data_IF_667592836169
#
_entry.id   IF_667592836169
#
_cell.length_a   1.000
_cell.length_b   1.000
_cell.length_c   1.000
_cell.angle_alpha   90.00
_cell.angle_beta   90.00
_cell.angle_gamma   90.00
#
_symmetry.space_group_name_H-M   'P 1'
#
loop_
_entity.id
_entity.type
_entity.pdbx_description
1 polymer ?
#
# COMPACT_ATOMS: atom_id res chain seq x y z
N UNK A 1 -3.00 9.13 16.23
CA UNK A 1 -3.79 9.13 14.63
C UNK A 1 -4.80 8.17 14.60
N UNK A 2 -5.84 9.16 14.62
CA UNK A 2 -7.04 8.73 14.29
C UNK A 2 -7.16 7.23 13.37
N UNK A 3 -8.37 6.75 13.86
CA UNK A 3 -8.27 5.30 12.44
C UNK A 3 -8.61 5.70 11.48
N UNK A 4 -9.55 4.84 10.41
CA UNK A 4 -10.09 5.15 9.50
C UNK A 4 -9.07 4.65 8.48
N UNK A 5 -9.51 4.68 7.13
CA UNK A 5 -8.70 4.12 6.11
C UNK A 5 -7.29 4.96 6.16
N UNK A 6 -6.44 4.03 6.43
CA UNK A 6 -5.00 5.11 5.96
C UNK A 6 -5.29 6.41 5.23
N UNK A 7 -5.12 6.01 3.76
CA UNK A 7 -5.51 7.09 2.59
C UNK A 7 -6.17 8.04 3.13
N UNK A 8 -7.70 7.84 3.20
CA UNK A 8 -8.59 8.27 3.38
C UNK A 8 -8.37 9.17 4.39
N UNK A 9 -7.46 8.47 6.13
CA UNK A 9 -7.40 9.71 6.71
C UNK A 9 -6.44 10.98 6.70
N UNK A 10 -5.39 10.27 5.75
CA UNK A 10 -4.23 11.37 5.15
C UNK A 10 -5.25 12.33 4.39
N UNK A 11 -6.19 11.43 3.54
CA UNK A 11 -6.34 12.88 2.67
C UNK A 11 -7.21 13.97 3.66
N UNK A 12 -8.12 13.16 4.27
CA UNK A 12 -9.11 13.90 5.82
C UNK A 12 -8.34 15.09 5.86
N UNK A 13 -6.98 14.40 6.46
CA UNK A 13 -6.47 15.80 7.27
C UNK A 13 -5.59 16.83 6.41
N UNK A 14 -5.71 16.44 5.18
CA UNK A 14 -5.37 17.63 3.88
C UNK A 14 -6.81 18.31 3.41
N UNK A 15 -8.17 18.01 4.03
CA UNK A 15 -9.03 18.33 3.52
C UNK A 15 -9.58 18.35 2.39
N UNK A 16 -9.24 17.24 1.89
CA UNK A 16 -9.67 16.72 0.44
C UNK A 16 -11.08 15.44 0.92
N UNK A 17 -11.82 15.22 -0.26
CA UNK A 17 -12.78 14.75 0.49
C UNK A 17 -12.86 13.61 -0.43
N UNK A 18 -12.58 12.34 0.71
CA UNK A 18 -12.36 11.47 0.21
C UNK A 18 -13.15 10.26 -0.53
N UNK A 19 -14.56 10.36 -0.88
CA UNK A 19 -15.22 9.99 -1.41
C UNK A 19 -15.08 10.17 -3.41
N UNK A 20 -14.65 11.17 -3.21
CA UNK A 20 -14.20 11.57 -4.85
C UNK A 20 -12.93 11.37 -4.93
N UNK A 21 -12.03 11.19 -4.21
CA UNK A 21 -10.40 10.67 -4.30
C UNK A 21 -9.95 9.83 -5.06
N UNK A 22 -9.26 10.30 -5.87
CA UNK A 22 -8.58 9.72 -7.10
C UNK A 22 -7.46 9.89 -7.04
N UNK A 23 -6.02 9.59 -6.90
CA UNK A 23 -4.67 9.68 -6.00
C UNK A 23 -3.99 9.45 -7.58
N UNK A 24 -3.22 9.82 -7.85
CA UNK A 24 -2.42 10.10 -9.30
C UNK A 24 -1.54 8.72 -9.15
N UNK A 25 -0.86 8.55 -9.84
CA UNK A 25 0.06 7.39 -9.55
C UNK A 25 1.00 7.51 -8.54
N UNK A 26 1.69 8.61 -8.96
CA UNK A 26 3.01 9.54 -7.98
C UNK A 26 2.43 9.17 -6.45
N UNK A 27 1.18 10.13 -6.15
CA UNK A 27 0.81 9.83 -4.86
C UNK A 27 0.78 9.09 -4.06
N UNK A 28 -0.13 7.83 -5.07
CA UNK A 28 0.00 6.57 -4.46
C UNK A 28 1.41 5.64 -4.24
N UNK A 29 2.22 5.84 -4.78
CA UNK A 29 3.40 5.03 -4.38
C UNK A 29 4.30 5.73 -3.76
N UNK A 30 3.90 7.14 -3.63
CA UNK A 30 4.45 7.47 -2.35
C UNK A 30 3.78 7.27 -1.33
N UNK A 31 2.67 7.20 -0.80
CA UNK A 31 1.60 6.55 0.08
C UNK A 31 2.33 5.52 0.71
N UNK A 32 2.18 4.14 -0.41
CA UNK A 32 3.16 2.88 -0.22
C UNK A 32 4.24 3.26 0.13
N UNK A 33 5.31 3.57 -0.11
CA UNK A 33 6.43 4.19 0.52
C UNK A 33 6.05 4.68 2.03
N UNK A 34 5.42 5.57 2.09
CA UNK A 34 5.49 5.87 3.41
C UNK A 34 4.81 5.00 4.51
N UNK A 35 3.98 4.01 3.95
CA UNK A 35 3.62 3.15 5.10
C UNK A 35 4.64 1.92 5.35
N UNK A 36 5.21 1.56 4.18
CA UNK A 36 6.14 0.55 3.90
C UNK A 36 7.08 0.87 5.29
N UNK A 37 8.20 2.26 4.96
CA UNK A 37 8.66 2.75 6.11
C UNK A 37 8.50 2.49 7.21
N UNK A 38 7.21 3.02 7.91
CA UNK A 38 6.27 2.56 8.93
C UNK A 38 6.69 1.30 9.51
N UNK A 39 6.25 0.29 8.16
CA UNK A 39 6.48 -1.12 8.49
C UNK A 39 7.66 -1.59 9.07
N UNK A 40 8.37 -1.34 8.23
CA UNK A 40 10.27 -0.81 8.68
C UNK A 40 10.78 -0.58 10.32
N UNK A 41 10.36 0.39 10.56
CA UNK A 41 10.14 0.68 11.51
C UNK A 41 10.06 0.20 12.96
N UNK A 42 8.90 -0.37 12.70
CA UNK A 42 7.85 -1.26 13.73
C UNK A 42 8.55 -2.85 13.51
N UNK A 43 8.95 -3.23 12.75
CA UNK A 43 9.63 -4.44 12.57
C UNK A 43 11.47 -3.88 12.77
N UNK A 44 11.63 -3.15 13.06
CA UNK A 44 12.87 -2.75 13.93
C UNK A 44 12.62 -2.50 15.53
N UNK A 45 11.96 -1.90 16.04
CA UNK A 45 11.51 -2.03 17.18
C UNK A 45 10.79 -3.30 17.86
N UNK A 46 10.53 -4.27 17.10
CA UNK A 46 9.91 -5.47 17.60
C UNK A 46 10.96 -6.58 17.38
N UNK A 47 11.51 -6.27 16.65
CA UNK A 47 13.09 -7.11 16.80
C UNK A 47 14.04 -6.48 18.06
N UNK A 48 13.90 -5.64 18.41
CA UNK A 48 15.24 -4.82 19.60
C UNK A 48 14.55 -5.05 21.08
N UNK A 49 12.62 -5.02 21.15
CA UNK A 49 12.47 -4.90 22.51
C UNK A 49 11.41 -6.27 22.25
N UNK A 50 11.41 -7.11 21.37
CA UNK A 50 10.59 -8.31 21.53
C UNK A 50 8.96 -8.21 21.25
N UNK A 51 8.27 -9.42 21.32
CA UNK A 51 7.20 -9.26 20.56
C UNK A 51 6.21 -8.61 21.44
N UNK A 52 5.28 -7.47 21.14
CA UNK A 52 4.61 -6.66 21.94
C UNK A 52 3.34 -6.88 20.94
N UNK A 53 1.95 -6.86 21.81
CA UNK A 53 0.59 -6.96 21.26
C UNK A 53 0.49 -5.68 20.55
N UNK A 54 0.94 -4.32 21.09
CA UNK A 54 0.40 -2.77 20.34
C UNK A 54 1.06 -2.56 19.15
N UNK A 55 2.83 -3.14 18.99
CA UNK A 55 3.20 -3.18 18.63
C UNK A 55 2.65 -4.31 16.59
N UNK A 56 2.44 -5.60 16.93
CA UNK A 56 1.48 -6.54 15.95
C UNK A 56 1.03 -5.70 15.67
N UNK A 57 0.06 -4.88 16.63
CA UNK A 57 -1.37 -3.72 15.80
C UNK A 57 -0.83 -2.78 15.24
N UNK A 58 0.04 -2.29 15.45
CA UNK A 58 0.54 -1.18 14.76
C UNK A 58 0.94 -1.57 13.71
N UNK A 59 2.16 -2.66 13.68
CA UNK A 59 2.50 -2.95 12.19
C UNK A 59 1.40 -4.03 11.35
N UNK A 60 0.16 -4.12 11.80
CA UNK A 60 -0.88 -4.61 10.77
C UNK A 60 -2.02 -3.80 10.16
N UNK A 61 -1.36 -2.42 11.36
CA UNK A 61 -2.79 -1.57 10.55
C UNK A 61 -1.78 -0.30 9.25
N UNK A 62 -0.70 -0.10 9.52
CA UNK A 62 0.43 0.25 8.11
C UNK A 62 0.58 -0.54 6.99
N UNK A 63 0.71 -1.98 7.41
CA UNK A 63 0.35 -3.15 6.03
C UNK A 63 -0.93 -2.85 5.78
N UNK A 64 -2.02 -3.05 6.06
CA UNK A 64 -3.52 -2.78 5.87
C UNK A 64 -2.85 -1.09 5.05
N UNK A 65 -2.60 0.18 5.30
CA UNK A 65 -2.52 1.07 4.83
C UNK A 65 -1.95 1.23 3.58
N UNK A 66 -0.70 0.16 3.40
CA UNK A 66 0.70 -0.20 2.45
C UNK A 66 -0.30 -0.73 1.42
N UNK A 67 -1.20 -1.56 1.62
CA UNK A 67 -1.89 -2.25 0.77
C UNK A 67 -3.11 -1.71 0.25
N UNK A 68 -3.58 -0.69 0.80
CA UNK A 68 -4.36 0.09 0.10
C UNK A 68 -3.99 0.88 -0.72
N UNK A 69 -3.19 1.41 -0.61
CA UNK A 69 -2.17 2.29 -1.58
C UNK A 69 -1.63 1.62 -2.64
N UNK A 70 -1.45 0.50 -2.45
CA UNK A 70 -0.47 -0.08 -3.69
C UNK A 70 -1.90 -0.38 -4.12
N UNK A 71 -3.36 -0.93 -3.63
CA UNK A 71 -4.33 -1.45 -4.80
C UNK A 71 -4.42 0.07 -5.83
N UNK A 72 -4.14 1.40 -4.99
CA UNK A 72 -4.54 2.56 -5.86
C UNK A 72 -3.67 2.67 -7.13
N UNK A 73 -2.13 2.03 -6.37
CA UNK A 73 -1.07 2.39 -7.88
C UNK A 73 -1.66 1.22 -8.84
N UNK A 74 -1.93 0.15 -8.50
CA UNK A 74 -2.75 -0.85 -9.36
C UNK A 74 -3.58 -0.23 -10.36
N UNK A 75 -4.53 0.41 -9.61
CA UNK A 75 -5.98 1.07 -10.47
C UNK A 75 -5.84 2.32 -11.33
N UNK A 76 -4.63 3.08 -10.64
CA UNK A 76 -4.13 4.26 -11.86
C UNK A 76 -2.60 3.40 -12.71
N UNK A 77 -2.46 2.31 -12.94
CA UNK A 77 -1.60 1.67 -13.46
C UNK A 77 -2.71 1.24 -15.04
N UNK A 78 -3.57 0.54 -14.45
CA UNK A 78 -4.51 0.33 -15.08
C UNK A 78 -4.90 1.16 -15.77
N UNK A 79 -5.81 1.77 -15.59
CA UNK A 79 -6.25 3.00 -16.07
C UNK A 79 -5.62 3.30 -17.43
N UNK A 80 -4.34 3.49 -16.76
CA UNK A 80 -3.31 3.86 -18.23
C UNK A 80 -2.65 2.97 -19.06
N UNK A 81 -3.05 1.67 -18.59
CA UNK A 81 -2.99 0.56 -19.46
C UNK A 81 -3.82 0.78 -20.56
N UNK A 82 -5.40 0.46 -19.91
CA UNK A 82 -6.19 0.95 -21.05
C UNK A 82 -6.47 1.70 -21.91
N UNK A 83 -5.11 3.04 -21.87
CA UNK A 83 -5.36 3.98 -23.15
C UNK A 83 -4.25 3.93 -24.11
N UNK A 84 -3.37 2.77 -24.00
CA UNK A 84 -2.35 2.61 -24.58
C UNK A 84 -2.73 1.33 -25.78
N UNK A 85 -1.97 1.60 -26.87
CA UNK A 85 -1.66 0.86 -28.21
C UNK A 85 -1.38 -0.63 -27.43
N UNK A 86 -2.51 -1.31 -28.13
CA UNK A 86 -1.84 -2.76 -27.55
C UNK A 86 -0.65 -3.83 -28.86
N UNK A 87 -0.46 -3.24 -29.86
CA UNK A 87 1.07 -3.29 -30.49
C UNK A 87 1.70 -2.36 -30.61
N UNK A 88 2.31 -1.44 -29.38
CA UNK A 88 2.88 -0.70 -28.84
C UNK A 88 4.14 -1.59 -27.67
N UNK A 89 5.42 -0.90 -28.00
CA UNK A 89 6.44 -1.60 -26.77
C UNK A 89 5.88 -1.12 -25.50
N UNK A 90 5.13 0.51 -25.20
CA UNK A 90 4.92 1.27 -24.44
C UNK A 90 3.70 0.22 -23.67
N UNK A 91 2.55 -0.80 -24.07
CA UNK A 91 2.16 -1.84 -23.79
C UNK A 91 2.34 -2.62 -22.91
N UNK A 92 3.32 -3.59 -23.88
CA UNK A 92 3.90 -4.20 -23.23
C UNK A 92 4.87 -4.29 -22.40
N UNK A 93 5.38 -3.05 -21.77
CA UNK A 93 6.44 -2.30 -20.93
C UNK A 93 4.97 -2.48 -19.71
N UNK A 94 4.82 -1.48 -19.71
CA UNK A 94 3.32 -1.61 -18.60
C UNK A 94 2.24 -2.88 -18.12
N UNK A 95 2.35 -3.93 -18.83
CA UNK A 95 1.70 -5.21 -18.93
C UNK A 95 2.70 -5.59 -17.40
N UNK A 96 3.84 -5.59 -18.32
CA UNK A 96 5.52 -6.34 -17.16
C UNK A 96 4.85 -5.46 -16.13
N UNK A 97 5.07 -3.86 -15.98
CA UNK A 97 5.19 -3.12 -14.83
C UNK A 97 4.28 -3.28 -13.51
N UNK A 98 2.69 -3.79 -14.23
CA UNK A 98 1.53 -4.17 -13.76
C UNK A 98 1.62 -5.35 -13.16
N UNK A 99 2.10 -6.34 -13.87
CA UNK A 99 2.77 -8.09 -13.33
C UNK A 99 3.41 -7.51 -12.04
N UNK A 100 4.42 -7.00 -12.05
CA UNK A 100 5.21 -6.70 -10.71
C UNK A 100 4.81 -5.72 -9.75
N UNK A 101 4.14 -5.42 -10.00
CA UNK A 101 3.23 -3.95 -8.99
C UNK A 101 2.29 -5.37 -8.56
N UNK A 102 1.67 -5.94 -8.73
CA UNK A 102 0.70 -7.37 -8.50
C UNK A 102 1.17 -8.45 -7.47
N UNK A 103 2.96 -8.23 -7.90
CA UNK A 103 3.43 -9.46 -7.17
C UNK A 103 3.86 -8.74 -5.77
N UNK A 104 4.28 -7.39 -5.67
CA UNK A 104 4.31 -7.07 -4.46
C UNK A 104 3.26 -6.81 -3.47
N UNK A 105 1.54 -6.38 -4.11
CA UNK A 105 0.68 -6.39 -3.35
C UNK A 105 0.59 -8.02 -2.89
N UNK A 106 0.56 -8.96 -4.00
CA UNK A 106 0.32 -10.76 -3.33
C UNK A 106 1.40 -10.27 -1.60
N UNK A 107 2.86 -10.15 -2.07
CA UNK A 107 3.73 -9.98 -0.58
C UNK A 107 3.43 -9.68 0.54
N UNK A 108 2.97 -7.90 0.33
CA UNK A 108 2.46 -7.43 1.20
C UNK A 108 1.35 -8.06 2.43
N UNK A 109 0.17 -8.47 1.09
CA UNK A 109 -0.87 -9.40 1.89
C UNK A 109 -0.28 -10.67 2.64
N UNK A 110 0.63 -11.48 2.00
CA UNK A 110 1.67 -12.57 2.79
C UNK A 110 1.95 -11.99 3.86
N UNK A 111 2.57 -10.78 4.15
CA UNK A 111 2.91 -10.35 5.17
C UNK A 111 1.64 -10.08 6.69
N UNK A 112 0.86 -9.02 5.98
CA UNK A 112 -0.33 -9.35 6.32
C UNK A 112 -0.91 -10.29 7.76
N UNK A 113 -0.81 -11.59 6.51
CA UNK A 113 -1.34 -12.89 6.61
C UNK A 113 -0.40 -13.28 8.02
N UNK A 114 0.76 -13.31 8.43
CA UNK A 114 1.87 -13.26 9.39
C UNK A 114 1.84 -12.93 10.19
N UNK A 115 1.50 -11.61 9.94
CA UNK A 115 1.16 -10.29 11.23
C UNK A 115 -0.33 -11.14 12.51
N UNK A 116 -1.52 -11.52 11.53
CA UNK A 116 -2.19 -11.89 12.09
C UNK A 116 -2.13 -13.00 12.48
N UNK A 117 -1.54 -13.93 12.34
CA UNK A 117 -1.02 -15.52 12.86
C UNK A 117 0.21 -14.97 14.03
N UNK A 118 0.75 -14.05 14.32
CA UNK A 118 1.87 -13.82 15.11
C UNK A 118 0.91 -13.47 16.21
N UNK A 119 0.02 -12.37 15.90
CA UNK A 119 -1.23 -11.94 17.10
C UNK A 119 -1.72 -13.42 17.94
N UNK A 120 -2.09 -14.08 17.38
CA UNK A 120 -2.94 -14.55 17.69
C UNK A 120 -1.84 -15.93 19.04
#
# INVERSE_FOLDING_TARGET
>A
MAGGTPLGQMYIELGLDVSKFNPSLTSAKNAVKYFQNNVKALDSTLKNNGKSTELLKAKYKSLGQAIEAQKKVLDQMKQNFDKLDPGSAKFDKAAADIERENAKLSAMEGQLYKVEQADR
#
